data_IF_405958954460
#
_entry.id   IF_405958954460
#
_cell.length_a   1.000
_cell.length_b   1.000
_cell.length_c   1.000
_cell.angle_alpha   90.00
_cell.angle_beta   90.00
_cell.angle_gamma   90.00
#
_symmetry.space_group_name_H-M   'P 1'
#
loop_
_entity.id
_entity.type
_entity.pdbx_description
1 polymer ?
#
# COMPACT_ATOMS: atom_id res chain seq x y z
N UNK A 1 1.99 -21.93 -37.82
CA UNK A 1 1.91 -22.87 -36.89
C UNK A 1 2.84 -21.72 -35.77
N UNK A 2 4.01 -21.75 -36.17
CA UNK A 2 4.47 -20.59 -35.30
C UNK A 2 4.32 -19.50 -33.93
N UNK A 3 3.28 -18.90 -34.94
CA UNK A 3 2.74 -17.54 -34.15
C UNK A 3 1.34 -18.55 -32.87
N UNK A 4 1.08 -19.52 -33.47
CA UNK A 4 -0.25 -19.96 -32.60
C UNK A 4 0.25 -20.53 -31.22
N UNK A 5 1.12 -21.42 -31.87
CA UNK A 5 2.37 -21.98 -30.11
C UNK A 5 2.91 -21.18 -29.65
N UNK A 6 3.76 -19.88 -30.30
CA UNK A 6 4.01 -18.61 -28.71
C UNK A 6 2.33 -17.77 -28.32
N UNK A 7 1.78 -17.97 -29.11
CA UNK A 7 0.30 -17.05 -27.98
C UNK A 7 -0.20 -18.32 -27.32
N UNK A 8 0.29 -19.09 -27.18
CA UNK A 8 -0.06 -20.75 -26.44
C UNK A 8 0.76 -20.92 -25.08
N UNK A 9 2.02 -20.52 -25.47
CA UNK A 9 2.93 -20.30 -24.42
C UNK A 9 2.67 -18.96 -23.82
N UNK A 10 2.34 -17.96 -24.24
CA UNK A 10 1.95 -16.79 -23.14
C UNK A 10 1.09 -16.94 -22.27
N UNK A 11 -0.16 -17.67 -22.22
CA UNK A 11 -1.21 -18.19 -21.87
C UNK A 11 -0.74 -19.36 -20.54
N UNK A 12 0.24 -19.72 -20.31
CA UNK A 12 1.01 -20.78 -19.45
C UNK A 12 1.76 -20.07 -18.12
N UNK A 13 1.80 -18.52 -18.45
CA UNK A 13 3.14 -17.76 -17.66
C UNK A 13 2.01 -16.94 -17.55
N UNK A 14 2.64 -16.29 -16.16
CA UNK A 14 1.94 -15.06 -15.56
C UNK A 14 2.54 -13.77 -16.29
N UNK A 15 2.12 -12.35 -16.67
CA UNK A 15 2.70 -11.68 -17.16
C UNK A 15 4.31 -10.89 -16.23
N UNK A 16 4.60 -10.49 -16.81
CA UNK A 16 5.99 -9.96 -16.01
C UNK A 16 5.52 -8.48 -14.91
N UNK A 17 6.57 -9.11 -14.64
CA UNK A 17 6.52 -8.52 -12.81
C UNK A 17 5.16 -8.94 -11.73
N UNK A 18 4.37 -10.28 -12.12
CA UNK A 18 3.66 -10.28 -11.32
C UNK A 18 4.36 -12.25 -10.81
N UNK A 19 3.92 -12.47 -10.14
CA UNK A 19 4.00 -14.08 -9.90
C UNK A 19 3.04 -15.06 -9.01
N UNK A 20 3.33 -16.05 -9.13
CA UNK A 20 2.18 -17.27 -8.29
C UNK A 20 2.96 -16.90 -6.97
N UNK A 21 2.50 -17.02 -5.98
CA UNK A 21 3.12 -17.59 -4.29
C UNK A 21 1.71 -18.50 -3.78
N UNK A 22 3.11 -19.66 -3.63
CA UNK A 22 2.31 -20.78 -3.21
C UNK A 22 2.99 -22.31 -2.43
N UNK A 23 2.55 -23.08 -1.61
CA UNK A 23 3.34 -23.58 -0.72
C UNK A 23 3.87 -23.31 0.62
N UNK A 24 5.18 -23.46 1.09
CA UNK A 24 5.84 -22.87 2.06
C UNK A 24 5.53 -21.18 1.86
N UNK A 25 5.62 -20.59 0.96
CA UNK A 25 6.13 -19.46 0.48
C UNK A 25 4.75 -18.49 1.18
N UNK A 26 3.42 -19.21 0.85
CA UNK A 26 2.19 -18.91 0.96
C UNK A 26 2.07 -18.59 2.34
N UNK A 27 2.21 -20.23 3.29
CA UNK A 27 2.09 -20.43 4.18
C UNK A 27 3.02 -19.45 5.47
N UNK A 28 4.09 -19.45 4.98
CA UNK A 28 4.86 -17.92 5.69
C UNK A 28 4.39 -16.42 5.56
N UNK A 29 4.16 -16.08 4.35
CA UNK A 29 3.09 -15.23 4.33
C UNK A 29 1.81 -14.84 4.64
N UNK A 30 1.09 -15.55 5.12
CA UNK A 30 0.26 -15.59 5.88
C UNK A 30 0.56 -15.60 7.76
N UNK A 31 1.25 -16.15 7.54
CA UNK A 31 1.58 -16.81 9.29
C UNK A 31 2.00 -14.99 9.49
N UNK A 32 3.06 -14.64 8.34
CA UNK A 32 3.21 -13.12 8.99
C UNK A 32 2.26 -12.27 9.02
N UNK A 33 1.38 -11.94 8.05
CA UNK A 33 0.27 -11.52 8.53
C UNK A 33 -0.69 -11.48 9.46
N UNK A 34 -0.51 -12.55 10.10
CA UNK A 34 -1.91 -12.96 11.29
C UNK A 34 -0.80 -12.45 12.17
N UNK A 35 0.53 -12.45 12.14
CA UNK A 35 0.96 -12.04 13.15
C UNK A 35 1.15 -10.25 13.46
N UNK A 36 1.44 -9.53 12.35
CA UNK A 36 1.74 -8.23 12.42
C UNK A 36 0.09 -7.84 12.45
N UNK A 37 -1.30 -8.36 12.22
CA UNK A 37 -2.53 -8.10 12.50
C UNK A 37 -2.68 -8.11 13.88
N UNK A 38 -2.40 -9.16 14.86
CA UNK A 38 -2.30 -9.44 15.67
C UNK A 38 -1.74 -8.06 16.68
N UNK A 39 -0.36 -7.85 16.47
CA UNK A 39 -0.16 -6.54 16.99
C UNK A 39 -0.81 -5.31 17.68
N UNK A 40 -1.05 -4.57 15.61
CA UNK A 40 -2.04 -3.99 15.50
C UNK A 40 -3.14 -3.53 16.09
N UNK A 41 -4.23 -4.94 16.55
CA UNK A 41 -5.15 -5.24 16.88
C UNK A 41 -4.84 -4.85 18.77
N UNK A 42 -3.47 -5.06 18.99
CA UNK A 42 -2.96 -4.98 20.34
C UNK A 42 -3.27 -3.16 21.20
N UNK A 43 -2.66 -2.58 19.91
CA UNK A 43 -2.77 -1.69 19.96
C UNK A 43 -4.52 -0.59 19.43
N UNK A 44 -5.23 -1.52 19.48
CA UNK A 44 -6.88 -0.98 19.54
C UNK A 44 -6.91 -0.44 17.72
N UNK A 45 -6.30 -0.73 17.13
CA UNK A 45 -6.30 -0.69 14.97
C UNK A 45 -7.54 -1.69 14.90
N UNK A 46 -8.27 -1.51 14.05
CA UNK A 46 -8.97 -2.25 13.09
C UNK A 46 -9.09 -2.41 11.60
N UNK A 47 -9.36 -3.36 11.38
CA UNK A 47 -9.72 -3.58 10.08
C UNK A 47 -10.32 -3.07 9.43
N UNK A 48 -10.13 -2.23 7.95
CA UNK A 48 -10.11 -1.39 7.21
C UNK A 48 -10.11 -2.72 5.67
N UNK A 49 -11.06 -3.18 4.71
CA UNK A 49 -11.00 -3.28 3.41
C UNK A 49 -11.30 -1.88 2.57
N UNK A 50 -10.28 -1.53 1.48
CA UNK A 50 -10.91 -0.85 0.46
C UNK A 50 -10.95 -1.03 -0.96
N UNK A 51 -11.60 -0.54 -1.60
CA UNK A 51 -11.53 -1.67 -3.32
C UNK A 51 -10.05 -1.68 -3.56
N UNK A 52 -9.92 -2.29 -4.70
CA UNK A 52 -8.28 -3.02 -5.44
C UNK A 52 -8.48 -1.84 -6.65
N UNK A 53 -9.29 -0.75 -7.34
CA UNK A 53 -9.74 0.30 -7.89
C UNK A 53 -10.66 1.17 -7.46
N UNK A 54 -10.03 2.27 -7.82
CA UNK A 54 -10.78 3.77 -7.47
C UNK A 54 -10.90 4.14 -8.63
N UNK A 55 -11.14 5.55 -8.51
CA UNK A 55 -11.23 6.90 -9.80
C UNK A 55 -9.91 7.40 -9.51
N UNK A 56 -9.31 7.33 -10.89
CA UNK A 56 -8.05 7.98 -11.04
C UNK A 56 -7.76 9.26 -10.20
N UNK A 57 -9.31 10.14 -9.75
CA UNK A 57 -8.65 11.33 -8.91
C UNK A 57 -8.05 11.13 -7.62
N UNK A 58 -8.34 9.98 -7.12
CA UNK A 58 -7.86 9.72 -5.77
C UNK A 58 -6.81 9.54 -5.39
N UNK A 59 -5.71 8.83 -6.51
CA UNK A 59 -4.43 8.57 -6.75
C UNK A 59 -3.87 9.68 -7.51
N UNK A 60 -4.44 11.16 -7.66
CA UNK A 60 -4.06 11.87 -9.10
C UNK A 60 -2.92 12.90 -8.32
N UNK A 61 -3.70 13.89 -6.86
CA UNK A 61 -2.68 14.60 -6.24
C UNK A 61 -1.86 13.82 -5.78
N UNK A 62 -0.60 14.05 -5.77
CA UNK A 62 0.82 13.43 -5.44
C UNK A 62 1.09 13.12 -3.82
N UNK A 63 -0.10 12.48 -3.85
CA UNK A 63 0.00 12.17 -2.12
C UNK A 63 0.54 10.77 -2.06
N UNK A 64 1.76 10.29 -2.23
CA UNK A 64 2.66 9.47 -2.51
C UNK A 64 3.95 9.74 -3.27
N UNK A 65 4.80 8.52 -3.22
CA UNK A 65 5.98 8.32 -4.34
C UNK A 65 5.77 7.69 -5.36
N UNK A 66 4.35 7.87 -6.01
CA UNK A 66 4.28 6.98 -7.29
C UNK A 66 3.81 7.83 -8.41
N UNK A 67 4.63 7.97 -9.26
CA UNK A 67 4.26 9.02 -10.41
C UNK A 67 2.65 8.31 -11.20
N UNK A 68 2.27 9.31 -11.58
CA UNK A 68 0.58 9.48 -12.24
C UNK A 68 0.98 8.31 -13.17
N UNK A 69 2.26 8.21 -14.02
CA UNK A 69 2.55 7.66 -15.25
C UNK A 69 2.98 5.99 -14.84
N UNK A 70 3.40 5.45 -13.66
CA UNK A 70 3.11 4.43 -13.35
C UNK A 70 1.93 3.68 -12.52
N UNK A 71 0.61 4.07 -13.29
CA UNK A 71 -0.70 3.70 -12.82
C UNK A 71 -0.72 3.14 -13.72
N UNK A 72 -1.81 1.71 -13.16
CA UNK A 72 -2.22 0.90 -14.05
C UNK A 72 -4.10 1.80 -14.49
N UNK A 73 -4.26 2.08 -15.35
CA UNK A 73 -5.68 3.14 -15.19
C UNK A 73 -6.45 2.30 -16.73
N UNK A 74 -7.49 1.78 -16.33
CA UNK A 74 -8.36 1.64 -17.19
C UNK A 74 -9.73 2.74 -17.22
N UNK A 75 -11.08 1.61 -18.15
CA UNK A 75 -12.32 2.27 -18.23
C UNK A 75 -13.38 1.59 -17.51
N UNK A 76 -14.18 2.32 -17.05
CA UNK A 76 -15.34 1.76 -16.99
C UNK A 76 -16.20 2.12 -18.13
N UNK A 77 -17.80 1.76 -17.97
CA UNK A 77 -18.82 1.36 -18.98
C UNK A 77 -18.99 2.81 -19.53
N UNK A 78 -19.40 3.78 -18.54
CA UNK A 78 -19.67 5.20 -18.71
C UNK A 78 -18.69 5.67 -18.85
N UNK A 79 -17.03 5.53 -19.12
CA UNK A 79 -16.10 5.93 -19.63
C UNK A 79 -15.28 7.06 -18.62
N UNK A 80 -15.70 6.61 -17.01
CA UNK A 80 -14.40 7.36 -15.95
C UNK A 80 -13.78 6.43 -16.37
N UNK A 81 -12.16 7.30 -15.93
CA UNK A 81 -10.96 6.69 -16.01
C UNK A 81 -10.93 5.84 -14.31
N UNK A 82 -10.77 4.51 -14.30
CA UNK A 82 -10.08 3.98 -13.28
C UNK A 82 -8.92 3.89 -13.30
N UNK A 83 -8.20 3.49 -11.68
CA UNK A 83 -6.95 3.25 -11.62
C UNK A 83 -6.55 2.25 -10.50
N UNK A 84 -5.97 1.17 -10.59
CA UNK A 84 -5.44 -0.03 -9.42
C UNK A 84 -4.93 0.78 -8.57
N UNK A 85 -4.90 0.80 -7.22
CA UNK A 85 -4.37 1.33 -6.40
C UNK A 85 -3.06 0.90 -6.57
N UNK A 86 -2.31 1.88 -6.57
CA UNK A 86 -0.50 1.36 -5.93
C UNK A 86 -0.53 1.44 -4.45
N UNK A 87 -1.09 2.41 -3.86
CA UNK A 87 -1.15 2.29 -2.45
C UNK A 87 -2.35 2.48 -1.65
N UNK A 88 -2.51 1.93 -0.71
CA UNK A 88 -3.82 1.45 0.43
C UNK A 88 -4.25 3.27 1.31
N UNK A 89 -3.48 3.61 1.24
CA UNK A 89 -2.97 5.04 2.25
C UNK A 89 -4.70 6.09 1.42
N UNK A 90 -4.53 6.65 0.20
CA UNK A 90 -5.32 7.24 -0.34
C UNK A 90 -6.78 7.08 -0.33
N UNK A 91 -7.05 5.30 -0.15
CA UNK A 91 -8.34 4.94 -0.78
C UNK A 91 -8.58 5.15 0.79
N UNK A 92 -7.98 4.89 2.13
CA UNK A 92 -7.97 4.69 3.57
C UNK A 92 -8.75 6.10 3.72
N UNK A 93 -7.78 7.16 3.69
CA UNK A 93 -8.27 8.83 3.83
C UNK A 93 -9.72 8.90 3.20
N UNK A 94 -10.16 8.73 1.47
CA UNK A 94 -11.08 8.68 1.04
C UNK A 94 -12.23 8.45 2.13
N UNK A 95 -12.15 6.75 2.70
CA UNK A 95 -13.14 6.26 3.34
C UNK A 95 -12.95 6.54 4.64
N UNK A 96 -12.62 7.51 4.92
CA UNK A 96 -12.34 8.24 6.12
C UNK A 96 -12.87 9.23 6.31
N UNK A 97 -12.95 10.43 5.32
CA UNK A 97 -13.48 12.08 4.48
C UNK A 97 -15.31 11.45 4.24
N UNK A 98 -15.50 10.35 4.33
CA UNK A 98 -16.76 9.71 3.31
C UNK A 98 -18.09 9.17 4.15
N UNK A 99 -17.36 8.46 5.29
CA UNK A 99 -18.13 7.51 5.93
C UNK A 99 -17.96 7.72 7.57
N UNK A 100 -17.06 8.25 8.16
CA UNK A 100 -17.03 8.99 9.55
C UNK A 100 -17.18 10.50 9.87
N UNK A 101 -18.30 10.64 10.97
CA UNK A 101 -17.79 12.09 11.16
C UNK A 101 -16.99 12.39 12.00
N UNK A 102 -16.69 13.70 12.61
CA UNK A 102 -15.98 14.25 13.36
C UNK A 102 -15.88 13.61 14.83
N UNK A 103 -16.82 13.34 15.12
CA UNK A 103 -17.16 13.00 16.50
C UNK A 103 -16.35 11.23 16.30
N UNK A 104 -16.48 10.68 15.56
CA UNK A 104 -15.89 9.43 15.03
C UNK A 104 -14.23 9.33 15.81
N UNK A 105 -13.49 10.12 15.46
CA UNK A 105 -12.33 10.80 15.16
C UNK A 105 -11.20 10.43 17.05
N UNK A 106 -10.20 10.06 17.24
CA UNK A 106 -9.16 9.66 16.04
C UNK A 106 -9.65 8.06 15.31
N UNK A 107 -9.56 7.54 14.37
CA UNK A 107 -9.44 6.50 13.69
C UNK A 107 -8.43 5.80 13.52
N UNK A 108 -8.44 4.46 14.32
CA UNK A 108 -7.49 4.05 14.28
C UNK A 108 -7.37 2.43 12.77
N UNK A 109 -7.15 2.39 11.77
CA UNK A 109 -7.37 1.72 10.88
C UNK A 109 -6.04 0.70 10.23
N UNK A 110 -6.28 -0.39 10.57
CA UNK A 110 -5.15 -1.75 10.02
C UNK A 110 -5.41 -2.13 8.52
N UNK A 111 -4.47 -2.70 7.80
CA UNK A 111 -5.26 -3.20 6.45
C UNK A 111 -3.81 -4.13 6.04
N UNK A 112 -4.46 -5.05 4.82
CA UNK A 112 -3.55 -5.98 4.12
C UNK A 112 -3.81 -6.33 2.70
N UNK A 113 -3.47 -5.37 1.72
CA UNK A 113 -4.07 -5.93 0.23
C UNK A 113 -2.75 -5.33 -1.12
N UNK A 114 -3.07 -5.80 -1.97
CA UNK A 114 -1.85 -6.11 -3.11
C UNK A 114 -2.32 -4.20 -3.59
N UNK A 115 -1.06 -3.91 -4.01
CA UNK A 115 -0.73 -2.77 -4.39
C UNK A 115 0.29 -3.29 -6.27
N UNK A 116 -0.19 -1.86 -6.93
CA UNK A 116 -0.01 -2.09 -7.95
C UNK A 116 0.86 -1.48 -8.69
N UNK A 117 1.87 -1.43 -8.94
CA UNK A 117 2.85 -0.17 -9.90
C UNK A 117 3.13 -0.38 -11.13
N UNK A 118 2.98 0.16 -12.04
CA UNK A 118 3.30 -0.31 -13.33
C UNK A 118 5.15 0.63 -14.12
N UNK A 119 5.99 -0.37 -13.33
CA UNK A 119 7.10 0.12 -13.42
C UNK A 119 7.84 -0.02 -14.95
N UNK A 120 8.71 1.01 -15.48
CA UNK A 120 9.14 0.94 -16.69
C UNK A 120 10.49 0.19 -16.94
N UNK A 121 10.79 -0.35 -15.76
CA UNK A 121 12.17 -0.65 -15.66
C UNK A 121 12.15 -2.22 -15.25
N UNK A 122 12.43 -3.25 -15.91
CA UNK A 122 12.46 -4.80 -16.30
C UNK A 122 13.65 -5.43 -14.68
N UNK A 123 13.92 -4.77 -14.46
CA UNK A 123 14.94 -4.73 -13.24
C UNK A 123 14.60 -5.73 -11.82
N UNK A 124 14.29 -6.68 -12.39
CA UNK A 124 13.00 -7.21 -11.03
C UNK A 124 12.38 -6.81 -9.92
N UNK A 125 11.96 -5.50 -10.28
CA UNK A 125 10.72 -4.84 -9.11
C UNK A 125 9.68 -6.09 -9.96
N UNK A 126 8.62 -6.28 -8.28
CA UNK A 126 7.09 -6.40 -8.73
C UNK A 126 6.32 -5.22 -9.28
N UNK A 127 5.09 -5.75 -10.35
CA UNK A 127 4.48 -4.93 -10.31
C UNK A 127 3.10 -5.13 -9.49
N UNK A 128 3.22 -6.07 -8.89
CA UNK A 128 2.34 -6.12 -7.70
C UNK A 128 2.94 -6.77 -6.43
N UNK A 129 2.71 -5.76 -5.51
CA UNK A 129 3.14 -6.35 -3.76
C UNK A 129 2.29 -6.32 -2.71
N UNK A 130 2.20 -6.83 -1.81
CA UNK A 130 1.50 -7.06 -1.03
C UNK A 130 1.96 -5.79 0.30
N UNK A 131 1.05 -4.85 0.30
CA UNK A 131 1.15 -4.15 1.61
C UNK A 131 0.48 -4.64 2.62
N UNK A 132 1.18 -3.88 3.88
CA UNK A 132 0.25 -4.07 5.23
C UNK A 132 0.58 -2.78 5.87
N UNK A 133 -0.23 -2.09 6.55
CA UNK A 133 -0.13 -0.96 6.87
C UNK A 133 -1.11 -0.02 8.26
N UNK A 134 -1.12 0.61 8.24
CA UNK A 134 -1.78 1.40 9.76
C UNK A 134 -1.93 2.92 9.33
N UNK A 135 -2.88 3.28 9.74
CA UNK A 135 -3.62 4.78 9.81
C UNK A 135 -4.13 5.22 11.46
N UNK A 136 -3.39 6.48 11.40
CA UNK A 136 -4.03 6.76 12.62
C UNK A 136 -4.23 8.42 11.99
N UNK A 137 -5.86 8.52 12.28
CA UNK A 137 -6.22 9.68 11.55
C UNK A 137 -7.16 10.59 12.54
N UNK A 138 -6.88 12.03 12.46
CA UNK A 138 -7.63 12.84 13.38
C UNK A 138 -6.91 13.06 14.57
N UNK A 139 -6.04 12.61 15.07
CA UNK A 139 -4.97 12.92 16.16
C UNK A 139 -3.83 13.69 16.00
N UNK A 140 -3.24 15.04 16.37
CA UNK A 140 -2.38 15.69 16.36
C UNK A 140 -1.57 15.76 17.91
N UNK A 141 -0.33 14.94 17.94
CA UNK A 141 0.00 14.92 19.41
C UNK A 141 1.22 13.91 19.29
N UNK A 142 2.34 14.36 20.16
CA UNK A 142 3.65 13.70 20.35
C UNK A 142 3.09 11.92 20.92
N UNK A 143 2.16 12.16 21.39
CA UNK A 143 1.76 10.35 21.96
C UNK A 143 1.55 9.75 20.79
N UNK A 144 0.45 10.58 19.92
CA UNK A 144 0.12 9.96 18.51
C UNK A 144 0.81 9.01 17.70
N UNK A 145 2.88 10.17 17.39
CA UNK A 145 3.67 9.34 16.52
C UNK A 145 4.48 8.71 17.48
N UNK A 146 4.07 8.48 18.92
CA UNK A 146 5.43 7.37 19.85
C UNK A 146 4.15 6.15 19.68
N UNK A 147 3.32 6.40 19.48
CA UNK A 147 2.28 5.33 19.53
C UNK A 147 2.67 4.37 18.16
N UNK A 148 2.35 5.23 16.92
CA UNK A 148 3.04 5.01 15.61
C UNK A 148 4.37 3.92 15.43
N UNK A 149 5.06 4.32 16.42
CA UNK A 149 6.74 4.23 16.37
C UNK A 149 6.83 2.92 16.80
N UNK A 150 5.99 2.73 18.50
CA UNK A 150 6.06 1.71 18.93
C UNK A 150 5.20 0.43 18.65
N UNK A 151 4.44 0.86 18.16
CA UNK A 151 3.18 -0.43 17.72
C UNK A 151 4.01 -0.65 15.99
N UNK A 152 4.96 -0.08 15.23
CA UNK A 152 5.98 -0.29 13.85
C UNK A 152 6.79 -1.73 14.75
N UNK A 153 8.03 -0.85 15.67
CA UNK A 153 8.72 -1.34 16.53
C UNK A 153 8.64 -2.93 17.35
N UNK A 154 7.19 -3.08 17.40
CA UNK A 154 6.35 -4.54 18.31
C UNK A 154 6.39 -5.08 17.31
N UNK A 155 5.38 -4.56 16.29
CA UNK A 155 5.05 -5.75 14.25
C UNK A 155 6.56 -6.15 14.24
N UNK A 156 7.45 -5.41 14.10
CA UNK A 156 8.30 -6.39 13.47
C UNK A 156 9.67 -7.27 14.32
N UNK A 157 9.43 -6.89 15.67
CA UNK A 157 10.18 -7.96 16.47
C UNK A 157 9.40 -8.94 16.53
N UNK A 158 7.70 -8.45 15.93
CA UNK A 158 6.78 -9.98 16.63
C UNK A 158 7.04 -10.94 15.18
N UNK A 159 7.41 -10.75 13.96
CA UNK A 159 8.20 -11.15 13.21
C UNK A 159 9.20 -12.12 13.26
N UNK A 160 10.13 -11.88 14.15
CA UNK A 160 11.61 -12.59 14.40
C UNK A 160 12.51 -11.38 14.06
N UNK A 161 12.36 -10.24 13.46
CA UNK A 161 13.17 -9.17 13.48
C UNK A 161 13.79 -8.66 14.60
N UNK A 162 15.40 -9.23 14.73
CA UNK A 162 16.17 -8.91 16.01
C UNK A 162 16.92 -7.27 15.88
N UNK A 163 17.19 -6.86 14.64
CA UNK A 163 17.72 -5.89 13.81
C UNK A 163 17.20 -5.09 13.27
N UNK A 164 16.76 -3.66 12.94
CA UNK A 164 16.31 -2.85 11.90
C UNK A 164 16.24 -1.43 12.43
N UNK A 165 16.10 -1.05 11.47
CA UNK A 165 16.06 1.02 11.66
C UNK A 165 14.59 1.46 11.30
N UNK A 166 14.42 2.09 12.00
CA UNK A 166 12.77 2.82 11.39
C UNK A 166 13.62 4.45 11.30
N UNK A 167 12.85 4.39 9.63
CA UNK A 167 13.58 5.66 9.40
C UNK A 167 11.91 6.74 9.57
N UNK A 168 12.01 7.60 10.23
CA UNK A 168 11.05 8.70 10.44
C UNK A 168 10.85 9.99 9.50
N UNK A 169 10.03 10.40 8.71
CA UNK A 169 9.46 10.98 7.80
C UNK A 169 8.15 11.69 8.12
N UNK A 170 8.88 13.36 7.92
CA UNK A 170 7.22 13.97 7.98
C UNK A 170 7.76 14.75 6.52
N UNK A 171 6.56 14.37 5.89
CA UNK A 171 6.20 15.00 4.60
C UNK A 171 6.24 16.43 4.33
N UNK A 172 5.87 17.77 5.32
CA UNK A 172 5.57 18.99 5.28
C UNK A 172 6.76 19.39 5.86
N UNK A 173 7.83 18.20 6.60
CA UNK A 173 8.90 19.27 7.07
C UNK A 173 10.31 18.77 6.21
N UNK A 174 10.20 17.67 5.58
CA UNK A 174 10.94 17.62 4.57
C UNK A 174 11.36 18.63 3.14
N UNK A 175 12.14 19.25 3.80
CA UNK A 175 12.08 20.38 1.93
C UNK A 175 12.00 18.79 0.46
N UNK A 176 11.08 19.20 -0.62
CA UNK A 176 10.82 18.61 -1.35
C UNK A 176 12.10 19.05 -2.56
N UNK A 177 12.16 17.64 -3.19
CA UNK A 177 13.27 17.40 -4.34
C UNK A 177 13.19 18.92 -5.11
N UNK A 178 12.26 19.16 -5.28
CA UNK A 178 11.78 20.73 -5.90
C UNK A 178 12.91 21.82 -5.52
N UNK A 179 13.05 21.71 -4.32
CA UNK A 179 13.39 22.81 -3.32
C UNK A 179 14.48 23.05 -3.26
N UNK A 180 15.20 21.59 -3.41
CA UNK A 180 16.95 21.62 -3.44
C UNK A 180 17.40 22.39 -5.00
N UNK A 181 16.76 22.58 -5.97
CA UNK A 181 17.24 22.95 -7.33
C UNK A 181 17.23 24.47 -6.91
N UNK A 182 16.61 25.23 -6.49
CA UNK A 182 16.69 26.46 -6.29
C UNK A 182 17.84 27.02 -5.26
N UNK A 183 19.44 26.66 -5.31
CA UNK A 183 20.41 27.46 -4.44
C UNK A 183 21.41 27.36 -5.24
#
# INVERSE_FOLDING_TARGET
MKGVLFAMEQKLHTPEGVRDIYSRECEIKLTLQKKLNQVLHLYGYRDIQTPTFEYYDVFREEIGSTSTQELYKFFDREGNILALRPDITPSVARAAATLFDTEDFPLRFCYVGNTFINHTSYRGKLKENTQFGAELIGLDSVEADAEMIAMVADALKKTGLEEFQISICLLYTSPSPRDRSVS
#
